data_IF_908508973135
#
_entry.id   IF_908508973135
#
_cell.length_a   1.000
_cell.length_b   1.000
_cell.length_c   1.000
_cell.angle_alpha   90.00
_cell.angle_beta   90.00
_cell.angle_gamma   90.00
#
_symmetry.space_group_name_H-M   'P 1'
#
loop_
_entity.id
_entity.type
_entity.pdbx_description
1 polymer ?
#
# COMPACT_ATOMS: atom_id res chain seq x y z
N UNK A 1 -7.87 20.81 -62.43
CA UNK A 1 -7.95 19.84 -61.66
C UNK A 1 -6.98 19.55 -60.46
N UNK A 2 -6.88 20.99 -59.72
CA UNK A 2 -5.64 21.01 -58.46
C UNK A 2 -6.63 22.04 -57.41
N UNK A 3 -7.86 22.45 -57.86
CA UNK A 3 -8.46 23.09 -56.70
C UNK A 3 -9.39 22.05 -55.73
N UNK A 4 -9.75 20.64 -55.77
CA UNK A 4 -10.06 19.70 -55.11
C UNK A 4 -9.38 18.94 -54.22
N UNK A 5 -7.84 19.01 -55.16
CA UNK A 5 -6.89 18.11 -54.45
C UNK A 5 -6.45 18.99 -53.06
N UNK A 6 -6.52 20.35 -53.17
CA UNK A 6 -6.72 21.11 -52.09
C UNK A 6 -7.67 20.93 -50.50
N UNK A 7 -8.91 20.85 -51.28
CA UNK A 7 -10.34 20.53 -50.63
C UNK A 7 -9.88 19.12 -49.82
N UNK A 8 -9.82 18.29 -50.31
CA UNK A 8 -9.57 16.82 -49.64
C UNK A 8 -8.35 16.81 -49.11
N UNK A 9 -7.42 17.70 -49.06
CA UNK A 9 -6.29 17.93 -48.29
C UNK A 9 -6.07 18.27 -47.17
N UNK A 10 -7.19 19.73 -47.12
CA UNK A 10 -7.64 20.40 -45.87
C UNK A 10 -8.36 19.36 -45.30
N UNK A 11 -9.48 18.42 -46.04
CA UNK A 11 -10.03 17.76 -44.82
C UNK A 11 -9.57 16.61 -44.06
N UNK A 12 -8.25 16.14 -44.91
CA UNK A 12 -7.75 15.41 -44.12
C UNK A 12 -6.74 15.48 -42.92
N UNK A 13 -6.14 16.57 -43.30
CA UNK A 13 -5.52 17.60 -42.12
C UNK A 13 -6.55 17.59 -40.81
N UNK A 14 -7.71 18.34 -40.99
CA UNK A 14 -8.86 18.58 -39.95
C UNK A 14 -8.87 17.20 -39.94
N UNK A 15 -9.25 16.23 -40.02
CA UNK A 15 -9.55 14.91 -39.54
C UNK A 15 -8.45 14.27 -38.56
N UNK A 16 -7.10 14.38 -39.20
CA UNK A 16 -5.96 14.14 -38.57
C UNK A 16 -5.72 14.66 -36.90
N UNK A 17 -5.65 16.17 -37.11
CA UNK A 17 -6.12 17.06 -36.14
C UNK A 17 -6.82 16.33 -34.84
N UNK A 18 -8.19 16.32 -35.55
CA UNK A 18 -9.35 15.79 -34.56
C UNK A 18 -9.20 14.36 -34.46
N UNK A 19 -8.40 13.65 -34.75
CA UNK A 19 -8.22 12.39 -34.17
C UNK A 19 -7.19 12.25 -32.59
N UNK A 20 -6.13 13.46 -33.36
CA UNK A 20 -5.01 13.80 -32.36
C UNK A 20 -5.48 14.07 -31.16
N UNK A 21 -6.26 14.90 -31.00
CA UNK A 21 -6.90 15.66 -29.63
C UNK A 21 -7.89 14.64 -29.42
N UNK A 22 -8.95 13.44 -30.18
CA UNK A 22 -9.32 12.56 -29.03
C UNK A 22 -8.62 11.84 -28.59
N UNK A 23 -7.30 11.40 -29.20
CA UNK A 23 -6.67 10.43 -27.99
C UNK A 23 -5.64 11.12 -27.32
N UNK A 24 -5.36 12.42 -27.45
CA UNK A 24 -4.90 13.23 -25.97
C UNK A 24 -5.88 13.16 -25.29
N UNK A 25 -7.25 13.50 -25.46
CA UNK A 25 -8.23 13.61 -24.47
C UNK A 25 -8.56 11.91 -23.78
N UNK A 26 -8.24 11.16 -24.57
CA UNK A 26 -8.86 9.77 -24.16
C UNK A 26 -7.71 9.39 -22.90
N UNK A 27 -6.42 9.65 -23.15
CA UNK A 27 -5.06 9.52 -22.98
C UNK A 27 -5.68 10.43 -21.42
N UNK A 28 -5.76 11.46 -21.31
CA UNK A 28 -6.05 12.39 -20.45
C UNK A 28 -7.04 11.70 -19.04
N UNK A 29 -8.26 11.02 -19.87
CA UNK A 29 -9.68 10.92 -19.20
C UNK A 29 -8.84 9.69 -18.43
N UNK A 30 -8.59 8.92 -19.30
CA UNK A 30 -8.21 7.43 -18.31
C UNK A 30 -7.33 7.06 -17.22
N UNK A 31 -6.09 8.80 -17.60
CA UNK A 31 -5.68 8.73 -16.41
C UNK A 31 -5.97 9.27 -15.06
N UNK A 32 -6.60 10.16 -15.37
CA UNK A 32 -7.18 11.08 -14.19
C UNK A 32 -8.47 10.55 -13.70
N UNK A 33 -9.25 9.40 -14.53
CA UNK A 33 -10.34 9.25 -13.64
C UNK A 33 -10.11 7.95 -13.27
N UNK A 34 -9.20 6.95 -13.76
CA UNK A 34 -8.89 5.62 -12.66
C UNK A 34 -8.28 6.09 -11.68
N UNK A 35 -7.18 6.94 -11.48
CA UNK A 35 -6.68 7.47 -10.18
C UNK A 35 -7.82 7.94 -8.91
N UNK A 36 -8.12 8.74 -9.14
CA UNK A 36 -9.90 9.03 -8.57
C UNK A 36 -10.91 8.14 -8.02
N UNK A 37 -11.15 6.79 -9.42
CA UNK A 37 -12.21 6.12 -8.81
C UNK A 37 -11.17 5.17 -7.54
N UNK A 38 -9.92 5.28 -8.11
CA UNK A 38 -9.43 3.78 -7.37
C UNK A 38 -9.29 4.95 -5.46
N UNK A 39 -8.16 6.31 -5.77
CA UNK A 39 -8.62 7.09 -4.65
C UNK A 39 -9.57 6.70 -3.57
N UNK A 40 -11.05 6.95 -4.48
CA UNK A 40 -12.65 7.15 -3.84
C UNK A 40 -12.87 6.20 -3.11
N UNK A 41 -12.61 4.57 -4.17
CA UNK A 41 -12.53 3.92 -3.28
C UNK A 41 -12.17 3.09 -2.19
N UNK A 42 -10.74 3.53 -2.01
CA UNK A 42 -10.12 3.34 -1.04
C UNK A 42 -10.13 4.10 -0.13
N UNK A 43 -10.06 5.55 0.10
CA UNK A 43 -10.73 6.14 0.99
C UNK A 43 -12.00 5.85 1.81
N UNK A 44 -13.10 5.42 0.74
CA UNK A 44 -14.29 4.53 1.48
C UNK A 44 -14.49 3.50 2.63
N UNK A 45 -13.17 2.94 2.63
CA UNK A 45 -13.12 1.56 3.03
C UNK A 45 -12.35 1.70 4.69
N UNK A 46 -13.18 1.50 5.90
CA UNK A 46 -13.26 1.15 6.91
C UNK A 46 -11.27 1.56 7.18
N UNK A 47 -11.00 0.41 6.42
CA UNK A 47 -9.21 0.48 7.52
C UNK A 47 -8.45 1.71 7.11
N UNK A 48 -9.02 2.27 6.02
CA UNK A 48 -7.50 3.37 5.17
C UNK A 48 -8.10 4.98 5.71
N UNK A 49 -6.80 5.25 6.22
CA UNK A 49 -6.96 6.51 6.62
C UNK A 49 -6.78 7.72 5.54
N UNK A 50 -5.48 7.78 4.75
CA UNK A 50 -5.04 8.52 3.66
C UNK A 50 -4.42 7.32 2.55
N UNK A 51 -4.90 8.12 1.28
CA UNK A 51 -3.78 7.85 0.21
C UNK A 51 -2.48 8.74 -0.57
N UNK A 52 -2.13 7.72 -1.50
CA UNK A 52 -1.33 8.97 -1.99
C UNK A 52 -1.02 7.72 -3.55
N UNK A 53 -1.56 8.51 -4.75
CA UNK A 53 -0.94 7.30 -5.48
C UNK A 53 -0.57 7.73 -6.38
N UNK A 54 1.13 7.30 -6.65
CA UNK A 54 2.10 7.66 -7.65
C UNK A 54 1.97 6.96 -8.91
N UNK A 55 1.75 7.65 -9.94
CA UNK A 55 1.92 7.14 -11.27
C UNK A 55 3.66 6.76 -11.65
N UNK A 56 4.12 5.66 -11.50
CA UNK A 56 5.41 5.41 -12.24
C UNK A 56 5.22 5.22 -13.53
N UNK A 57 6.80 5.19 -14.17
CA UNK A 57 7.03 4.57 -15.58
C UNK A 57 6.45 2.85 -15.79
N UNK A 58 6.88 2.39 -14.62
CA UNK A 58 6.74 0.75 -14.85
C UNK A 58 5.50 -0.27 -14.22
N UNK A 59 5.41 1.02 -12.79
CA UNK A 59 4.26 0.10 -11.73
C UNK A 59 3.87 1.61 -11.43
N UNK A 60 2.88 1.05 -10.84
CA UNK A 60 1.58 1.98 -9.46
C UNK A 60 1.91 1.91 -8.76
N UNK A 61 2.64 3.03 -7.79
CA UNK A 61 2.21 3.24 -6.44
C UNK A 61 1.72 3.27 -5.58
N UNK A 62 1.02 2.83 -5.33
CA UNK A 62 -0.27 3.86 -3.77
C UNK A 62 0.37 3.48 -1.88
N UNK A 63 0.46 4.59 -1.91
CA UNK A 63 1.53 4.48 -0.54
C UNK A 63 -0.74 4.71 0.34
N UNK A 64 -0.75 3.95 1.22
CA UNK A 64 -1.26 3.93 2.20
C UNK A 64 -1.27 3.89 3.79
N UNK A 65 -2.09 4.88 4.08
CA UNK A 65 -2.16 5.13 5.29
C UNK A 65 -3.29 4.67 6.05
N UNK A 66 -3.31 3.08 7.16
CA UNK A 66 -3.79 2.93 7.86
C UNK A 66 -4.32 3.43 8.99
N UNK A 67 -6.13 3.81 9.55
CA UNK A 67 -6.14 3.82 10.55
C UNK A 67 -5.72 2.79 11.57
N UNK A 68 -6.71 2.78 12.56
CA UNK A 68 -6.50 1.35 13.82
C UNK A 68 -7.12 1.11 13.12
N UNK A 69 -6.40 -0.08 13.01
CA UNK A 69 -6.77 -1.70 12.54
C UNK A 69 -7.08 -2.88 13.14
N UNK A 70 -7.69 -4.11 13.85
CA UNK A 70 -7.28 -4.91 14.31
C UNK A 70 -6.69 -6.12 13.62
N UNK A 71 -6.56 -6.11 12.83
CA UNK A 71 -6.29 -7.26 11.88
C UNK A 71 -5.24 -6.34 10.21
N UNK A 72 -4.08 -6.45 10.94
CA UNK A 72 -3.38 -6.00 9.54
C UNK A 72 -3.24 -6.70 7.83
N UNK A 73 -3.47 -8.21 8.58
CA UNK A 73 -3.68 -8.84 7.00
C UNK A 73 -5.12 -8.89 6.42
N UNK A 74 -6.05 -9.02 7.18
CA UNK A 74 -7.45 -9.00 6.81
C UNK A 74 -7.15 -7.14 5.79
N UNK A 75 -7.12 -6.04 6.08
CA UNK A 75 -7.25 -5.03 6.00
C UNK A 75 -6.14 -4.99 4.70
N UNK A 76 -4.70 -5.61 4.84
CA UNK A 76 -3.69 -5.33 3.62
C UNK A 76 -4.42 -6.88 2.00
N UNK A 77 -5.05 -7.73 3.00
CA UNK A 77 -5.70 -8.79 1.44
C UNK A 77 -6.68 -7.90 1.19
N UNK A 78 -7.71 -7.05 2.03
CA UNK A 78 -8.91 -6.95 1.19
C UNK A 78 -9.01 -4.88 -0.03
N UNK A 79 -7.64 -4.42 0.49
CA UNK A 79 -7.00 -3.46 -0.04
C UNK A 79 -6.33 -3.75 -1.49
N UNK A 80 -5.44 -4.68 -1.14
CA UNK A 80 -4.69 -5.28 -2.62
C UNK A 80 -6.13 -5.80 -3.74
N UNK A 81 -6.82 -6.44 -3.16
CA UNK A 81 -7.83 -7.24 -4.02
C UNK A 81 -8.47 -5.91 -4.79
N UNK A 82 -8.79 -5.10 -3.94
CA UNK A 82 -9.81 -3.87 -4.48
C UNK A 82 -8.47 -3.42 -5.47
N UNK A 83 -7.12 -3.35 -5.26
CA UNK A 83 -6.58 -2.27 -6.10
C UNK A 83 -6.34 -3.76 -7.67
N UNK A 84 -6.15 -5.02 -7.35
CA UNK A 84 -5.86 -6.19 -8.05
C UNK A 84 -7.35 -5.86 -9.31
N UNK A 85 -8.62 -5.71 -8.55
CA UNK A 85 -9.55 -5.82 -9.64
C UNK A 85 -9.80 -4.38 -10.50
N UNK A 86 -9.29 -3.26 -9.44
CA UNK A 86 -9.50 -1.67 -10.34
C UNK A 86 -8.44 -1.80 -11.41
N UNK A 87 -6.95 -2.30 -11.35
CA UNK A 87 -5.69 -1.82 -11.93
C UNK A 87 -5.90 -2.47 -12.87
N UNK A 88 -6.28 -4.04 -12.96
CA UNK A 88 -6.91 -5.09 -14.07
C UNK A 88 -5.50 -5.55 -14.65
N UNK A 89 -5.03 -5.95 -13.56
CA UNK A 89 -3.46 -6.80 -14.31
C UNK A 89 -2.00 -5.56 -14.57
N UNK A 90 -2.52 -4.52 -14.44
CA UNK A 90 -1.19 -3.31 -14.49
C UNK A 90 -0.37 -3.53 -12.75
N UNK A 91 1.08 -3.95 -13.35
CA UNK A 91 1.78 -3.99 -12.10
C UNK A 91 1.46 -2.90 -10.98
N UNK A 92 1.47 -2.75 -9.73
CA UNK A 92 1.60 -2.27 -8.80
C UNK A 92 2.29 -2.13 -7.41
N UNK A 93 2.36 -1.48 -6.96
CA UNK A 93 3.20 -1.82 -5.19
C UNK A 93 2.52 -1.29 -4.59
N UNK A 94 1.83 -1.38 -3.11
CA UNK A 94 1.39 -1.20 -2.16
C UNK A 94 2.22 -0.85 -1.04
N UNK A 95 2.42 0.23 -0.55
CA UNK A 95 3.66 1.21 0.32
C UNK A 95 2.71 1.19 1.50
N UNK A 96 2.87 0.80 2.96
CA UNK A 96 2.37 1.41 3.87
C UNK A 96 3.40 2.62 4.40
N UNK A 97 2.53 3.79 4.50
CA UNK A 97 2.75 4.81 4.79
C UNK A 97 2.41 4.96 6.66
N UNK A 98 3.87 4.41 7.78
CA UNK A 98 3.54 4.61 9.01
C UNK A 98 3.79 5.91 9.65
N UNK A 99 3.46 6.31 10.79
CA UNK A 99 3.45 7.44 11.85
C UNK A 99 3.69 7.19 12.80
N UNK A 100 5.07 6.21 12.70
CA UNK A 100 5.87 5.37 14.04
C UNK A 100 6.01 6.73 14.64
N UNK A 101 5.92 6.62 16.35
CA UNK A 101 6.22 8.02 17.14
C UNK A 101 7.79 6.94 17.53
N UNK A 102 8.58 7.76 18.20
CA UNK A 102 9.70 7.46 18.36
C UNK A 102 10.38 5.99 19.33
N UNK A 103 9.32 5.85 20.32
CA UNK A 103 8.94 4.48 20.96
C UNK A 103 8.90 3.49 20.55
N UNK A 104 7.84 3.40 19.14
CA UNK A 104 7.60 2.27 18.54
C UNK A 104 9.00 2.15 17.39
N UNK A 105 9.34 3.20 16.53
CA UNK A 105 10.75 2.90 16.06
C UNK A 105 12.11 2.42 16.60
N UNK A 106 12.11 2.91 17.90
CA UNK A 106 13.25 2.27 18.48
C UNK A 106 12.58 0.53 19.15
N UNK A 107 11.99 0.30 19.38
CA UNK A 107 11.00 -1.15 19.69
C UNK A 107 11.53 -1.84 18.41
N UNK A 108 10.81 -1.66 17.21
CA UNK A 108 11.21 -2.26 16.08
C UNK A 108 12.58 -2.24 15.91
N UNK A 109 13.18 -1.77 15.68
CA UNK A 109 14.81 -1.13 15.38
C UNK A 109 15.69 -2.12 16.21
N UNK A 110 15.08 -2.59 17.58
CA UNK A 110 16.16 -2.30 18.42
C UNK A 110 16.15 -4.08 18.80
N UNK A 111 14.28 -4.24 19.25
CA UNK A 111 14.44 -5.46 19.41
C UNK A 111 13.66 -6.46 18.39
N UNK A 112 12.10 -5.96 17.74
CA UNK A 112 11.54 -6.81 17.28
C UNK A 112 11.97 -7.22 15.95
N UNK A 113 12.74 -6.45 15.02
CA UNK A 113 13.07 -6.39 13.62
C UNK A 113 14.00 -8.04 13.23
N UNK A 114 14.97 -8.34 14.99
CA UNK A 114 15.66 -9.02 14.61
C UNK A 114 14.96 -10.35 15.18
N UNK A 115 13.76 -10.53 15.72
CA UNK A 115 13.08 -12.11 16.15
C UNK A 115 12.55 -12.41 14.86
N UNK A 116 11.71 -11.04 14.09
CA UNK A 116 10.97 -11.75 12.83
C UNK A 116 11.76 -12.30 11.59
N UNK A 117 13.00 -11.66 12.06
CA UNK A 117 14.22 -11.65 10.41
C UNK A 117 14.84 -13.26 11.13
N UNK A 118 14.71 -13.23 12.60
CA UNK A 118 15.42 -14.69 12.55
C UNK A 118 14.24 -15.90 12.78
N UNK A 119 13.09 -15.34 12.47
CA UNK A 119 12.06 -16.54 12.34
C UNK A 119 12.08 -16.96 10.95
N UNK A 120 11.70 -16.05 10.24
CA UNK A 120 11.91 -16.00 8.64
C UNK A 120 12.58 -16.71 8.04
N UNK A 121 14.06 -16.58 8.57
CA UNK A 121 14.79 -17.70 8.43
C UNK A 121 15.27 -18.82 9.14
N UNK A 122 15.18 -18.94 10.14
CA UNK A 122 14.60 -20.28 11.00
C UNK A 122 13.42 -20.94 10.65
N UNK A 123 12.70 -20.90 10.48
CA UNK A 123 11.10 -21.35 10.21
C UNK A 123 10.15 -21.22 11.88
N UNK A 124 11.30 -20.58 12.60
CA UNK A 124 10.52 -20.93 13.97
C UNK A 124 9.90 -19.86 14.05
N UNK A 125 8.48 -19.67 13.74
CA UNK A 125 7.68 -19.09 14.52
C UNK A 125 7.18 -18.75 15.39
N UNK A 126 6.78 -20.31 15.73
CA UNK A 126 6.30 -20.28 17.51
C UNK A 126 6.97 -19.35 18.51
N UNK A 127 8.31 -19.82 17.94
CA UNK A 127 9.63 -19.04 19.09
C UNK A 127 9.54 -17.75 19.17
N UNK A 128 9.22 -17.48 18.04
CA UNK A 128 9.15 -15.68 17.91
C UNK A 128 7.83 -15.40 18.04
N UNK A 129 6.65 -15.97 18.15
CA UNK A 129 5.93 -15.50 19.07
C UNK A 129 5.90 -15.26 20.57
N UNK A 130 6.31 -16.64 21.12
CA UNK A 130 6.83 -16.52 22.49
C UNK A 130 7.74 -15.15 22.96
N UNK A 131 8.42 -14.83 22.24
CA UNK A 131 9.46 -13.88 22.69
C UNK A 131 9.07 -12.61 22.41
N UNK A 132 8.15 -12.29 21.28
CA UNK A 132 7.23 -11.22 21.21
C UNK A 132 6.37 -11.22 22.46
N UNK A 133 5.61 -11.99 23.17
CA UNK A 133 4.72 -11.34 23.98
C UNK A 133 5.45 -11.55 25.20
N UNK A 134 6.87 -11.78 25.74
CA UNK A 134 7.43 -11.63 26.64
C UNK A 134 8.31 -10.09 26.71
N UNK A 135 8.28 -9.34 25.38
CA UNK A 135 8.90 -7.81 24.79
C UNK A 135 7.60 -7.23 25.73
N UNK A 136 6.28 -7.58 25.04
CA UNK A 136 5.32 -6.97 25.07
C UNK A 136 4.52 -6.94 26.57
N UNK A 137 5.02 -7.88 27.46
CA UNK A 137 4.51 -8.17 28.67
C UNK A 137 5.36 -7.47 29.33
N UNK A 138 6.87 -7.54 29.22
CA UNK A 138 7.99 -6.62 29.69
C UNK A 138 7.54 -5.13 29.94
N UNK A 139 7.11 -4.28 28.63
CA UNK A 139 7.11 -3.24 28.19
C UNK A 139 5.64 -2.70 29.17
N UNK A 140 4.57 -3.53 29.00
CA UNK A 140 3.48 -3.12 30.19
C UNK A 140 3.42 -3.41 31.21
N UNK A 141 4.32 -4.22 31.52
CA UNK A 141 4.23 -3.98 33.34
C UNK A 141 5.35 -2.95 33.86
N UNK A 142 6.48 -2.24 32.96
CA UNK A 142 6.60 -0.93 33.42
C UNK A 142 5.81 -0.03 33.47
N UNK A 143 4.80 0.18 34.62
CA UNK A 143 3.82 1.20 34.56
C UNK A 143 4.54 2.82 34.30
N UNK A 144 5.60 2.81 33.87
CA UNK A 144 6.19 4.38 33.25
C UNK A 144 5.54 4.18 31.57
N UNK A 145 5.51 3.11 31.27
CA UNK A 145 5.45 3.02 29.67
C UNK A 145 4.07 2.52 29.01
N UNK A 146 3.65 3.57 27.92
CA UNK A 146 2.66 3.01 27.65
C UNK A 146 2.10 1.78 27.13
N UNK A 147 0.69 0.94 27.23
CA UNK A 147 0.44 -0.41 26.84
C UNK A 147 0.80 -0.65 25.59
N UNK A 148 1.88 -1.28 25.20
CA UNK A 148 2.31 -1.86 23.88
C UNK A 148 1.16 -2.96 23.31
N UNK A 149 1.11 -3.12 22.23
CA UNK A 149 0.45 -4.27 21.85
C UNK A 149 1.27 -4.82 20.71
N UNK A 150 1.65 -6.27 20.52
CA UNK A 150 2.41 -6.69 19.38
C UNK A 150 1.22 -7.68 18.31
N UNK A 151 0.94 -7.60 17.49
CA UNK A 151 0.33 -8.44 16.95
C UNK A 151 1.17 -9.43 15.60
N UNK A 152 1.49 -10.42 15.47
CA UNK A 152 1.88 -11.06 14.34
C UNK A 152 1.16 -12.01 13.57
N UNK A 153 0.97 -11.65 11.82
CA UNK A 153 -0.11 -12.83 11.08
C UNK A 153 0.48 -13.17 10.01
N UNK A 154 0.55 -14.45 9.65
CA UNK A 154 1.33 -15.03 8.64
C UNK A 154 0.15 -15.36 7.86
N UNK A 155 0.75 -15.60 6.47
CA UNK A 155 -0.07 -16.30 5.30
C UNK A 155 1.23 -16.69 4.66
N UNK A 156 0.52 -17.49 3.34
CA UNK A 156 1.25 -18.00 1.91
C UNK A 156 3.02 -17.18 1.73
N UNK A 157 2.78 -16.17 1.44
CA UNK A 157 3.86 -15.18 1.00
C UNK A 157 4.16 -14.40 1.94
N UNK A 158 3.75 -13.77 2.91
CA UNK A 158 4.01 -12.78 3.58
C UNK A 158 3.87 -13.12 5.24
N UNK A 159 4.56 -12.19 6.18
CA UNK A 159 4.70 -11.88 7.23
C UNK A 159 3.81 -10.53 7.70
N UNK A 160 2.56 -10.19 8.79
CA UNK A 160 2.27 -9.16 8.48
C UNK A 160 2.14 -8.60 9.85
N UNK A 161 2.76 -7.65 10.42
CA UNK A 161 3.47 -7.31 11.59
C UNK A 161 2.88 -6.01 12.13
N UNK A 162 2.27 -5.88 13.74
CA UNK A 162 1.58 -4.80 13.90
C UNK A 162 1.79 -4.58 15.25
N UNK A 163 2.56 -3.21 15.59
CA UNK A 163 2.87 -2.40 16.64
C UNK A 163 1.91 -1.34 16.78
N UNK A 164 1.13 -1.38 18.20
CA UNK A 164 0.41 -0.51 18.53
C UNK A 164 0.55 0.37 20.34
N UNK A 165 0.93 1.42 20.26
CA UNK A 165 1.04 2.02 21.74
C UNK A 165 0.91 3.31 21.50
N UNK A 166 -0.08 3.45 22.62
CA UNK A 166 -1.62 4.48 22.54
C UNK A 166 -1.94 4.47 21.39
N UNK A 167 -2.25 6.05 20.73
CA UNK A 167 -2.77 6.39 19.39
C UNK A 167 -2.27 5.82 18.03
N UNK A 168 -0.65 5.99 18.48
CA UNK A 168 0.49 5.49 17.44
C UNK A 168 -0.02 3.97 17.03
N UNK A 169 0.54 3.24 15.86
CA UNK A 169 0.10 2.39 15.36
C UNK A 169 1.23 2.22 14.05
N UNK A 170 2.00 1.26 14.33
CA UNK A 170 2.86 0.75 12.96
C UNK A 170 2.88 -0.70 12.51
N UNK A 171 3.03 -0.45 11.12
CA UNK A 171 2.55 -1.43 9.93
C UNK A 171 3.29 -1.88 9.39
N UNK A 172 3.64 -3.58 9.09
CA UNK A 172 4.54 -3.50 8.31
C UNK A 172 4.29 -4.58 7.42
N UNK A 173 4.30 -5.34 6.48
CA UNK A 173 4.56 -6.41 5.63
C UNK A 173 5.62 -7.05 5.14
N UNK A 174 5.76 -8.37 5.31
CA UNK A 174 7.51 -8.74 5.09
C UNK A 174 7.06 -9.49 4.43
N UNK A 175 7.53 -9.91 3.02
CA UNK A 175 7.47 -11.29 1.82
C UNK A 175 8.62 -12.08 2.67
N UNK A 176 7.90 -13.47 2.27
CA UNK A 176 8.98 -14.47 3.57
C UNK A 176 9.44 -14.98 2.04
N UNK A 177 9.97 -14.82 1.01
CA UNK A 177 10.67 -15.34 -0.27
C UNK A 177 12.05 -14.38 -0.21
N UNK A 178 12.02 -13.47 0.50
CA UNK A 178 13.11 -12.57 0.48
C UNK A 178 14.76 -13.22 0.75
#
# INVERSE_FOLDING_TARGET
>A
MSHDRYKIFRIIVISIIFLLLMLAFQWYYTKNVMTKTLEKELLQNRYVSNIKIKEGKEKITVDVTFKNVDNLMEAYSTIHGIMEHQLKGRPFELEIVNQANKVISDLYNNEVQFIIYEALQTGKFTEMKARLDEIQYAKTKNTTLEPVEIKVFIDLDNLYLQIKVNESSFYKVISREA
#
